data_IF_165253047727
#
_entry.id   IF_165253047727
#
_cell.length_a   1.000
_cell.length_b   1.000
_cell.length_c   1.000
_cell.angle_alpha   90.00
_cell.angle_beta   90.00
_cell.angle_gamma   90.00
#
_symmetry.space_group_name_H-M   'P 1'
#
loop_
_entity.id
_entity.type
_entity.pdbx_description
1 polymer ?
#
# COMPACT_ATOMS: atom_id res chain seq x y z
N UNK A 1 19.61 16.56 -2.65
CA UNK A 1 19.04 17.53 -3.43
C UNK A 1 17.42 16.50 -3.01
N UNK A 2 16.26 16.63 -2.41
CA UNK A 2 14.78 15.75 -2.46
C UNK A 2 14.41 16.42 -3.53
N UNK A 3 13.99 15.24 -4.91
CA UNK A 3 12.94 15.97 -6.16
C UNK A 3 11.92 15.11 -6.08
N UNK A 4 10.68 15.47 -6.35
CA UNK A 4 9.55 14.88 -7.04
C UNK A 4 9.60 14.18 -7.72
N UNK A 5 9.22 13.03 -7.74
CA UNK A 5 9.24 12.39 -9.06
C UNK A 5 8.29 11.80 -9.72
N UNK A 6 7.48 12.15 -10.63
CA UNK A 6 6.11 11.50 -10.87
C UNK A 6 6.45 10.25 -11.80
N UNK A 7 6.20 9.40 -11.71
CA UNK A 7 6.23 7.73 -12.54
C UNK A 7 5.51 7.39 -12.59
N UNK A 8 5.21 6.46 -14.11
CA UNK A 8 4.71 5.62 -14.14
C UNK A 8 5.56 3.92 -14.23
N UNK A 9 4.39 3.34 -13.96
CA UNK A 9 5.46 2.45 -13.48
C UNK A 9 4.73 0.86 -14.32
N UNK A 10 5.16 0.04 -14.75
CA UNK A 10 4.44 -1.70 -14.81
C UNK A 10 5.33 -2.53 -13.76
N UNK A 11 4.88 -3.56 -13.17
CA UNK A 11 5.76 -4.24 -12.53
C UNK A 11 5.11 -5.85 -13.17
N UNK A 12 6.35 -6.51 -13.29
CA UNK A 12 6.02 -7.72 -14.25
C UNK A 12 6.67 -8.72 -13.17
N UNK A 13 6.27 -10.04 -13.03
CA UNK A 13 7.54 -10.93 -12.90
C UNK A 13 8.37 -11.54 -13.73
N UNK A 14 9.86 -11.70 -13.17
CA UNK A 14 10.75 -11.64 -13.77
C UNK A 14 10.94 -13.27 -14.55
N UNK A 15 10.38 -14.25 -13.98
CA UNK A 15 10.24 -15.56 -13.70
C UNK A 15 8.99 -16.38 -15.01
N UNK A 16 7.74 -15.75 -14.46
CA UNK A 16 6.62 -15.78 -15.15
C UNK A 16 6.05 -14.99 -16.26
N UNK A 17 7.01 -13.88 -16.28
CA UNK A 17 6.41 -12.78 -17.31
C UNK A 17 5.43 -12.26 -17.10
N UNK A 18 3.87 -12.45 -15.99
CA UNK A 18 2.89 -12.45 -15.70
C UNK A 18 3.27 -10.61 -15.31
N UNK A 19 2.37 -9.51 -15.92
CA UNK A 19 2.01 -8.53 -15.39
C UNK A 19 1.17 -8.67 -13.87
N UNK A 20 2.29 -7.95 -12.59
CA UNK A 20 1.33 -8.04 -11.09
C UNK A 20 0.74 -6.93 -11.23
N UNK A 21 1.48 -5.42 -11.32
CA UNK A 21 0.76 -4.32 -10.79
C UNK A 21 1.09 -3.36 -12.34
N UNK A 22 0.33 -2.05 -12.41
CA UNK A 22 0.73 -0.95 -13.36
C UNK A 22 -0.16 0.10 -12.83
N UNK A 23 0.78 1.21 -13.56
CA UNK A 23 -0.23 2.19 -13.32
C UNK A 23 0.34 3.01 -14.56
N UNK A 24 0.72 2.46 -15.88
CA UNK A 24 0.33 3.25 -17.14
C UNK A 24 -0.84 3.02 -17.30
N UNK A 25 -1.21 4.44 -18.23
CA UNK A 25 -2.40 5.07 -18.19
C UNK A 25 -3.53 5.58 -17.34
N UNK A 26 -2.76 5.51 -15.89
CA UNK A 26 -3.77 5.98 -14.83
C UNK A 26 -2.59 7.35 -14.44
N UNK A 27 -3.57 7.68 -13.04
CA UNK A 27 -2.68 8.43 -12.41
C UNK A 27 -0.94 8.54 -11.87
N UNK A 28 -0.71 9.26 -12.48
CA UNK A 28 1.38 8.99 -12.66
C UNK A 28 1.24 8.95 -11.02
N UNK A 29 2.30 8.16 -10.47
CA UNK A 29 2.88 7.86 -9.05
C UNK A 29 3.84 8.78 -8.94
N UNK A 30 3.26 9.68 -7.87
CA UNK A 30 4.52 10.95 -7.42
C UNK A 30 4.82 10.33 -6.24
N UNK A 31 6.28 10.57 -6.00
CA UNK A 31 6.60 10.62 -4.43
C UNK A 31 7.77 11.37 -4.79
N UNK A 32 8.73 11.40 -3.00
CA UNK A 32 9.52 12.12 -3.11
C UNK A 32 10.79 11.38 -2.57
N UNK A 33 11.90 11.42 -3.67
CA UNK A 33 13.17 10.43 -3.73
C UNK A 33 14.09 10.43 -2.25
N UNK A 34 14.44 9.90 -1.61
CA UNK A 34 15.27 9.69 -0.07
C UNK A 34 14.42 9.53 1.35
N UNK A 35 12.89 9.11 0.60
CA UNK A 35 12.07 9.05 1.82
C UNK A 35 12.16 7.20 1.69
N UNK A 36 12.46 6.75 1.19
CA UNK A 36 11.96 5.20 1.32
C UNK A 36 10.39 4.77 0.93
N UNK A 37 9.84 5.70 0.55
CA UNK A 37 8.55 5.47 -0.11
C UNK A 37 8.61 4.59 -1.13
N UNK A 38 9.74 4.17 -1.89
CA UNK A 38 9.72 3.01 -3.14
C UNK A 38 10.88 2.43 -2.94
N UNK A 39 11.00 1.04 -3.01
CA UNK A 39 12.17 0.38 -3.39
C UNK A 39 13.38 0.82 -3.86
N UNK A 40 14.41 0.26 -2.35
CA UNK A 40 15.61 1.03 -2.91
C UNK A 40 15.99 0.67 -4.31
N UNK A 41 16.05 -0.28 -4.63
CA UNK A 41 16.46 -0.83 -6.33
C UNK A 41 15.76 0.11 -7.69
N UNK A 42 15.01 0.14 -7.29
CA UNK A 42 14.16 1.85 -8.24
C UNK A 42 14.72 2.53 -7.64
N UNK A 43 14.19 2.85 -6.17
CA UNK A 43 14.86 4.21 -6.37
C UNK A 43 16.46 5.04 -6.37
N UNK A 44 16.87 4.52 -6.62
CA UNK A 44 18.65 4.16 -7.00
C UNK A 44 18.36 4.26 -8.28
N UNK A 45 17.69 4.12 -8.87
CA UNK A 45 17.66 4.25 -10.61
C UNK A 45 17.15 4.98 -11.29
N UNK A 46 16.00 5.77 -10.83
CA UNK A 46 15.43 6.98 -10.78
C UNK A 46 15.82 8.39 -10.68
N UNK A 47 16.82 8.23 -9.20
CA UNK A 47 17.78 9.26 -8.96
C UNK A 47 18.61 9.14 -10.45
N UNK A 48 19.50 8.52 -11.22
CA UNK A 48 20.10 8.45 -11.98
C UNK A 48 19.40 8.84 -13.74
N UNK A 49 18.17 9.00 -13.78
CA UNK A 49 17.38 8.91 -15.09
C UNK A 49 17.11 10.34 -15.27
N UNK A 50 16.44 10.89 -16.02
CA UNK A 50 16.23 12.25 -16.77
C UNK A 50 14.88 12.77 -16.96
N UNK A 51 13.94 13.67 -16.79
CA UNK A 51 12.48 14.17 -17.15
C UNK A 51 12.22 13.21 -18.38
N UNK A 52 11.47 12.21 -18.47
CA UNK A 52 10.81 11.75 -19.90
C UNK A 52 11.82 10.50 -20.17
N UNK A 53 12.74 10.19 -19.37
CA UNK A 53 13.15 9.21 -19.44
C UNK A 53 12.42 7.68 -19.15
N UNK A 54 12.86 6.70 -20.28
CA UNK A 54 11.90 5.54 -20.05
C UNK A 54 13.38 4.60 -19.51
N UNK A 55 12.90 3.27 -18.20
CA UNK A 55 14.24 2.18 -18.21
C UNK A 55 13.49 1.15 -17.53
N UNK A 56 14.06 -0.39 -18.12
CA UNK A 56 13.59 -1.26 -17.36
C UNK A 56 14.79 -1.77 -16.47
N UNK A 57 13.89 -1.62 -15.20
CA UNK A 57 15.28 -1.83 -13.95
C UNK A 57 14.30 -3.07 -13.38
N UNK A 58 15.36 -4.11 -13.69
CA UNK A 58 15.31 -5.81 -12.68
C UNK A 58 15.82 -5.92 -11.46
N UNK A 59 15.02 -5.66 -10.85
CA UNK A 59 15.13 -5.61 -8.93
C UNK A 59 14.85 -6.88 -8.79
N UNK A 60 16.08 -7.64 -7.87
CA UNK A 60 16.12 -8.41 -7.26
C UNK A 60 15.06 -8.63 -6.13
N UNK A 61 14.63 -9.74 -5.44
CA UNK A 61 13.98 -9.91 -4.38
C UNK A 61 14.35 -9.28 -3.25
N UNK A 62 15.10 -9.53 -3.00
CA UNK A 62 16.27 -8.77 -1.88
C UNK A 62 16.15 -6.76 -1.85
N UNK A 63 16.20 -6.43 -3.08
CA UNK A 63 16.01 -4.64 -3.15
C UNK A 63 14.63 -4.34 -3.49
N UNK A 64 13.50 -5.46 -4.00
CA UNK A 64 12.39 -5.19 -4.00
C UNK A 64 11.50 -5.62 -2.44
N UNK A 65 10.66 -6.49 -2.31
CA UNK A 65 9.47 -6.65 -1.20
C UNK A 65 10.45 -7.50 -0.01
N UNK A 66 12.07 -7.94 -0.46
CA UNK A 66 12.90 -9.01 0.54
C UNK A 66 12.53 -10.08 -0.27
N UNK A 67 14.03 -10.78 0.30
CA UNK A 67 14.04 -12.39 0.17
C UNK A 67 12.54 -13.03 0.86
N UNK A 68 12.36 -13.88 0.25
CA UNK A 68 11.78 -14.98 1.09
C UNK A 68 12.38 -15.41 2.31
N UNK A 69 11.75 -15.16 3.52
CA UNK A 69 12.08 -15.32 4.83
C UNK A 69 11.97 -16.80 5.13
N UNK A 70 12.31 -17.46 5.36
CA UNK A 70 11.94 -18.83 6.04
C UNK A 70 11.35 -18.98 7.78
N UNK A 71 12.54 -17.97 8.40
CA UNK A 71 12.34 -17.35 9.21
C UNK A 71 10.70 -16.81 9.90
N UNK A 72 9.98 -15.88 8.41
CA UNK A 72 8.87 -15.69 8.57
C UNK A 72 7.87 -17.05 8.22
N UNK A 73 8.01 -18.13 8.54
CA UNK A 73 7.29 -19.19 8.10
C UNK A 73 7.02 -19.85 9.59
N UNK A 74 6.27 -19.45 9.95
CA UNK A 74 6.30 -20.00 11.90
C UNK A 74 4.75 -21.30 11.52
N UNK A 75 4.89 -22.28 12.47
CA UNK A 75 4.21 -23.41 13.00
C UNK A 75 3.69 -23.16 13.57
N UNK A 76 2.21 -22.83 14.08
CA UNK A 76 1.09 -22.54 15.11
C UNK A 76 -0.02 -23.90 15.18
N UNK A 77 -0.03 -24.22 16.37
CA UNK A 77 -1.07 -24.94 16.50
C UNK A 77 -2.36 -24.96 16.52
N UNK A 78 -3.01 -25.71 15.61
CA UNK A 78 -4.06 -26.05 14.81
C UNK A 78 -5.39 -25.51 15.52
N UNK A 79 -4.94 -25.79 16.83
CA UNK A 79 -6.13 -25.10 17.86
C UNK A 79 -6.82 -23.71 17.75
N UNK A 80 -5.28 -22.82 17.78
CA UNK A 80 -5.62 -21.29 17.24
C UNK A 80 -6.49 -21.03 15.84
N UNK A 81 -6.65 -22.13 14.78
CA UNK A 81 -7.08 -21.93 13.54
C UNK A 81 -8.62 -22.96 14.02
N UNK A 82 -9.00 -23.81 15.41
CA UNK A 82 -10.20 -24.11 15.21
C UNK A 82 -11.38 -23.63 14.99
N UNK A 83 -12.19 -24.28 14.24
CA UNK A 83 -13.53 -23.43 13.29
C UNK A 83 -13.09 -23.09 12.27
N UNK A 84 -12.04 -22.72 11.70
CA UNK A 84 -12.27 -22.66 10.09
C UNK A 84 -11.34 -23.82 9.22
N UNK A 85 -11.88 -23.80 8.17
CA UNK A 85 -11.53 -25.02 7.17
C UNK A 85 -10.66 -24.42 6.76
N UNK A 86 -9.38 -24.81 7.13
CA UNK A 86 -7.86 -25.01 6.37
C UNK A 86 -7.23 -25.66 4.98
N UNK A 87 -7.23 -24.74 3.95
CA UNK A 87 -6.91 -25.10 2.79
C UNK A 87 -5.12 -24.60 2.25
N UNK A 88 -4.53 -25.78 1.98
CA UNK A 88 -3.46 -25.24 1.27
C UNK A 88 -3.34 -24.24 0.55
N UNK A 89 -2.65 -23.07 0.14
CA UNK A 89 -2.78 -21.88 -0.66
C UNK A 89 -3.41 -20.93 0.13
N UNK A 90 -4.58 -21.08 1.20
CA UNK A 90 -5.13 -20.20 1.76
C UNK A 90 -4.85 -19.02 2.10
N UNK A 91 -5.22 -17.85 1.76
CA UNK A 91 -4.61 -16.41 2.64
C UNK A 91 -5.51 -16.18 4.09
N UNK A 92 -4.92 -15.91 4.83
CA UNK A 92 -6.08 -15.99 6.28
C UNK A 92 -5.03 -14.82 7.03
N UNK A 93 -5.81 -14.20 7.94
CA UNK A 93 -5.40 -12.59 8.37
C UNK A 93 -4.41 -13.71 9.62
N UNK A 94 -3.65 -13.68 10.47
CA UNK A 94 -3.01 -13.92 11.61
C UNK A 94 -3.04 -12.67 12.27
N UNK A 95 -2.42 -12.57 13.65
CA UNK A 95 -2.18 -11.70 14.53
C UNK A 95 -0.68 -11.88 14.91
N UNK A 96 0.25 -10.94 14.03
CA UNK A 96 1.66 -10.88 13.80
C UNK A 96 2.07 -10.78 15.44
N UNK A 97 3.56 -10.54 15.61
CA UNK A 97 4.15 -10.46 17.10
C UNK A 97 3.77 -9.12 17.89
N UNK A 98 3.72 -8.02 17.07
CA UNK A 98 3.74 -6.58 17.65
C UNK A 98 1.86 -6.06 17.87
N UNK A 99 0.70 -7.34 17.71
CA UNK A 99 -0.50 -7.43 17.29
C UNK A 99 -1.54 -6.11 16.21
N UNK A 100 -0.63 -6.71 14.97
CA UNK A 100 -1.21 -5.90 14.15
C UNK A 100 -1.60 -7.51 13.35
N UNK A 101 -2.51 -7.05 12.03
CA UNK A 101 -3.57 -8.05 11.34
C UNK A 101 -2.46 -8.17 10.12
N UNK A 102 -1.95 -9.66 10.23
CA UNK A 102 -1.18 -9.73 9.23
C UNK A 102 -1.55 -11.03 8.29
N UNK A 103 -1.50 -10.47 6.58
CA UNK A 103 -1.88 -11.55 6.03
C UNK A 103 -1.15 -12.64 5.88
N UNK A 104 -1.02 -13.72 5.75
CA UNK A 104 -0.34 -14.64 5.91
C UNK A 104 -1.15 -15.91 5.16
N UNK A 105 0.07 -17.25 4.28
CA UNK A 105 -0.29 -18.23 3.28
C UNK A 105 -0.34 -19.19 3.82
N UNK A 106 -1.13 -20.07 4.18
CA UNK A 106 -1.39 -21.37 4.60
C UNK A 106 0.20 -22.11 3.98
N UNK A 107 1.16 -22.70 4.07
CA UNK A 107 2.18 -23.69 3.09
C UNK A 107 1.59 -24.91 3.30
N UNK A 108 1.03 -25.37 4.18
CA UNK A 108 0.69 -26.68 4.70
C UNK A 108 0.31 -27.06 6.13
N UNK A 109 -0.65 -27.65 6.28
CA UNK A 109 -0.95 -28.35 8.08
C UNK A 109 -1.46 -29.97 7.88
N UNK A 110 -1.10 -29.87 8.94
CA UNK A 110 -1.23 -31.33 10.19
C UNK A 110 -2.58 -31.41 11.06
N UNK A 111 -2.54 -32.71 11.37
CA UNK A 111 -3.87 -32.55 12.62
C UNK A 111 -3.08 -32.27 13.43
N UNK A 112 -2.01 -31.55 13.74
CA UNK A 112 -1.60 -30.61 15.18
C UNK A 112 -1.23 -29.59 15.09
N UNK A 113 -0.32 -29.17 13.82
CA UNK A 113 0.06 -27.75 13.37
C UNK A 113 0.22 -27.51 12.40
N UNK A 114 -0.08 -25.92 12.00
CA UNK A 114 -0.61 -25.33 10.97
C UNK A 114 0.89 -24.52 10.45
N UNK A 115 1.20 -24.31 9.76
CA UNK A 115 2.78 -24.04 8.98
C UNK A 115 2.13 -22.73 8.29
N UNK A 116 2.03 -21.56 8.39
CA UNK A 116 1.90 -20.67 8.06
C UNK A 116 2.93 -19.70 7.48
N UNK A 117 2.77 -18.86 6.11
CA UNK A 117 3.97 -17.82 5.94
C UNK A 117 3.56 -16.72 6.06
N UNK A 118 3.79 -15.96 6.91
CA UNK A 118 3.93 -14.44 6.63
C UNK A 118 4.93 -13.89 6.06
N UNK A 119 5.27 -13.78 4.47
CA UNK A 119 5.98 -13.31 3.68
C UNK A 119 4.71 -12.49 2.93
N UNK A 120 5.28 -11.91 2.48
CA UNK A 120 4.27 -10.57 1.23
C UNK A 120 4.54 -12.16 -0.26
N UNK A 121 3.49 -12.04 -0.74
CA UNK A 121 2.68 -12.80 -1.57
C UNK A 121 4.04 -12.93 -2.89
N UNK A 122 5.04 -11.74 -3.28
CA UNK A 122 5.88 -10.89 -4.07
C UNK A 122 7.05 -11.19 -3.64
N UNK A 123 7.36 -11.49 -2.05
CA UNK A 123 8.99 -12.05 -1.54
C UNK A 123 9.54 -12.92 -2.23
N UNK A 124 10.74 -12.76 -2.54
CA UNK A 124 11.86 -13.82 -2.68
C UNK A 124 11.74 -13.94 -4.52
N UNK A 125 10.47 -13.03 -5.41
CA UNK A 125 10.56 -13.22 -6.79
C UNK A 125 11.72 -11.93 -7.48
N UNK A 126 11.80 -12.28 -8.15
CA UNK A 126 12.71 -11.41 -9.04
C UNK A 126 11.65 -10.79 -10.23
N UNK A 127 12.02 -9.24 -9.94
CA UNK A 127 10.25 -8.38 -10.25
C UNK A 127 11.35 -7.32 -11.42
N UNK A 128 10.54 -7.31 -12.66
CA UNK A 128 11.04 -6.96 -13.79
C UNK A 128 10.32 -4.94 -13.46
N UNK A 129 10.73 -4.02 -13.42
CA UNK A 129 9.74 -3.18 -12.99
C UNK A 129 10.04 -2.21 -14.32
N UNK A 130 9.18 -1.53 -15.92
CA UNK A 130 9.32 -0.84 -16.65
C UNK A 130 8.93 0.85 -15.84
N UNK A 131 9.71 1.47 -15.69
CA UNK A 131 9.58 3.21 -15.07
C UNK A 131 9.57 3.92 -16.49
N UNK A 132 8.77 4.89 -16.42
CA UNK A 132 9.11 6.05 -16.85
C UNK A 132 8.54 7.53 -16.10
N UNK A 133 9.76 8.08 -16.32
CA UNK A 133 9.17 9.24 -15.43
C UNK A 133 9.09 10.31 -15.93
N UNK A 134 7.94 10.76 -15.79
CA UNK A 134 7.10 11.78 -16.68
C UNK A 134 7.20 12.98 -16.32
N UNK A 135 7.62 13.56 -14.98
CA UNK A 135 7.97 15.14 -14.16
C UNK A 135 9.02 14.56 -13.28
N UNK A 136 9.84 15.67 -12.90
CA UNK A 136 10.68 15.62 -12.04
C UNK A 136 10.75 17.39 -11.87
N UNK A 137 10.54 17.03 -10.25
CA UNK A 137 10.89 18.19 -9.86
C UNK A 137 11.53 18.87 -8.57
N UNK A 138 11.88 19.74 -8.42
CA UNK A 138 12.49 19.75 -6.83
C UNK A 138 11.00 20.05 -5.73
N UNK A 139 11.24 19.06 -4.54
CA UNK A 139 11.06 18.90 -3.92
C UNK A 139 10.78 20.42 -2.81
N UNK A 140 9.51 20.76 -2.61
CA UNK A 140 9.66 21.75 -1.46
C UNK A 140 9.83 21.38 0.08
N UNK A 141 10.05 22.34 1.33
CA UNK A 141 10.44 21.52 2.31
C UNK A 141 9.54 21.28 2.87
N UNK A 142 7.99 21.76 2.93
CA UNK A 142 7.21 20.96 3.33
C UNK A 142 6.47 19.34 2.36
N UNK A 143 6.60 18.82 1.37
CA UNK A 143 7.31 18.10 0.63
C UNK A 143 8.13 16.99 1.01
N UNK A 144 9.26 17.63 1.74
CA UNK A 144 10.00 16.75 2.17
C UNK A 144 10.05 16.20 3.64
N UNK A 145 9.05 17.33 4.52
CA UNK A 145 8.55 17.01 5.63
C UNK A 145 7.89 15.68 5.56
N UNK A 146 6.73 15.84 5.16
CA UNK A 146 5.56 15.06 5.05
C UNK A 146 5.65 13.93 4.27
N UNK A 147 6.70 13.96 3.14
CA UNK A 147 6.84 12.73 2.25
C UNK A 147 5.43 12.81 1.06
N UNK A 148 4.93 13.49 1.19
CA UNK A 148 3.93 13.29 0.00
C UNK A 148 3.66 14.41 -0.58
N UNK A 149 3.64 14.63 -1.67
CA UNK A 149 3.55 15.29 -3.22
C UNK A 149 1.97 15.75 -3.15
N UNK A 150 2.22 17.03 -3.05
CA UNK A 150 1.22 18.28 -3.23
C UNK A 150 0.91 18.59 -1.66
N UNK A 151 1.54 17.68 -0.72
CA UNK A 151 1.13 18.68 0.60
C UNK A 151 -0.03 17.91 1.57
N UNK A 152 0.05 18.84 3.00
CA UNK A 152 -1.14 18.00 3.20
C UNK A 152 -2.40 17.85 3.24
N UNK A 153 -2.77 19.20 1.88
CA UNK A 153 -4.01 19.22 0.94
C UNK A 153 -4.22 17.68 -0.17
N UNK A 154 -3.25 16.72 -0.01
CA UNK A 154 -3.71 15.60 -0.50
C UNK A 154 -4.45 14.52 0.55
N UNK A 155 -3.60 14.58 1.79
CA UNK A 155 -4.09 14.20 2.96
C UNK A 155 -5.26 14.53 3.02
N UNK A 156 -6.33 15.36 2.87
CA UNK A 156 -7.82 15.64 3.50
C UNK A 156 -8.98 15.04 2.48
N UNK A 157 -8.59 14.05 2.04
CA UNK A 157 -9.11 13.16 1.02
C UNK A 157 -9.48 11.62 1.44
N UNK A 158 -9.98 11.08 2.39
CA UNK A 158 -10.86 9.88 2.42
C UNK A 158 -9.56 8.22 2.31
N UNK A 159 -8.82 8.37 3.11
CA UNK A 159 -8.82 6.79 3.69
C UNK A 159 -10.12 6.24 4.16
N UNK A 160 -11.00 5.59 3.36
CA UNK A 160 -11.93 4.82 2.97
C UNK A 160 -11.54 3.44 2.29
N UNK A 161 -10.47 2.72 2.66
CA UNK A 161 -10.39 1.19 2.48
C UNK A 161 -10.27 0.48 3.52
N UNK A 162 -11.83 -0.16 3.79
CA UNK A 162 -12.47 -0.65 4.84
C UNK A 162 -13.32 -1.11 4.73
N UNK A 163 -13.70 -2.24 4.20
CA UNK A 163 -14.71 -3.35 3.93
C UNK A 163 -16.32 -2.82 3.29
N UNK A 164 -16.15 -3.42 1.86
CA UNK A 164 -17.97 -3.48 2.01
C UNK A 164 -18.70 -3.86 2.25
N UNK A 165 -19.33 -3.33 3.76
CA UNK A 165 -20.19 -3.69 4.03
C UNK A 165 -21.54 -3.54 3.21
N UNK A 166 -21.76 -4.19 2.65
CA UNK A 166 -23.34 -3.97 1.69
C UNK A 166 -24.36 -4.23 2.98
N UNK A 167 -25.20 -3.03 2.64
CA UNK A 167 -26.73 -2.51 3.55
C UNK A 167 -27.44 -2.41 2.57
N UNK A 168 -28.09 -3.42 2.01
CA UNK A 168 -29.29 -2.98 0.93
C UNK A 168 -30.42 -2.65 2.32
N UNK A 169 -31.11 -1.49 1.56
CA UNK A 169 -32.56 -1.14 1.32
C UNK A 169 -32.33 0.27 2.18
N UNK A 170 -32.78 1.29 1.32
CA UNK A 170 -34.29 2.42 1.99
C UNK A 170 -34.01 3.06 3.58
N UNK A 171 -33.88 4.31 3.08
CA UNK A 171 -33.96 5.16 3.97
C UNK A 171 -34.14 6.64 3.79
N UNK A 172 -35.11 7.56 3.28
CA UNK A 172 -34.87 8.72 3.01
C UNK A 172 -33.97 10.31 3.51
N UNK A 173 -33.63 10.39 2.75
CA UNK A 173 -33.35 12.45 3.25
C UNK A 173 -34.42 13.11 4.02
N UNK A 174 -34.37 13.33 5.39
CA UNK A 174 -34.64 14.71 6.06
C UNK A 174 -34.41 14.74 7.44
N UNK A 175 -34.64 16.21 7.83
CA UNK A 175 -34.74 16.67 9.20
C UNK A 175 -33.74 16.82 9.71
N UNK A 176 -33.13 18.05 9.78
CA UNK A 176 -33.45 19.17 10.76
C UNK A 176 -33.36 19.22 12.19
N UNK A 177 -32.64 19.49 12.79
CA UNK A 177 -31.84 20.42 14.18
C UNK A 177 -32.83 19.51 15.41
N UNK A 178 -32.23 20.06 16.81
CA UNK A 178 -31.96 21.34 16.87
C UNK A 178 -30.79 21.18 18.10
N UNK A 179 -29.46 21.96 18.81
CA UNK A 179 -29.33 22.00 20.08
C UNK A 179 -28.56 23.19 19.97
N UNK A 180 -28.61 24.61 19.89
CA UNK A 180 -28.12 25.38 20.57
C UNK A 180 -28.04 25.12 22.10
N UNK A 181 -26.62 25.86 22.53
CA UNK A 181 -26.68 27.60 23.14
C UNK A 181 -25.63 28.01 22.92
N UNK A 182 -25.76 29.64 23.04
CA UNK A 182 -24.96 31.14 23.63
C UNK A 182 -24.39 31.63 22.31
N UNK A 183 -24.65 32.07 21.64
CA UNK A 183 -24.16 33.44 21.73
C UNK A 183 -24.95 34.87 21.23
N UNK A 184 -25.55 35.45 22.13
CA UNK A 184 -26.30 36.84 22.29
C UNK A 184 -26.00 38.17 20.96
N UNK A 185 -27.17 38.47 20.34
CA UNK A 185 -27.22 39.94 20.46
C UNK A 185 -26.78 40.20 19.23
N UNK A 186 -27.94 40.25 17.96
CA UNK A 186 -27.54 41.43 17.05
C UNK A 186 -29.32 41.97 16.57
N UNK A 187 -29.94 42.77 17.10
CA UNK A 187 -30.98 43.48 16.82
C UNK A 187 -31.59 44.53 15.69
N UNK A 188 -32.28 44.27 14.86
CA UNK A 188 -32.57 45.27 13.84
C UNK A 188 -34.05 45.16 13.97
N UNK A 189 -33.84 46.92 13.85
CA UNK A 189 -35.17 47.67 14.19
C UNK A 189 -36.14 48.24 12.60
N UNK A 190 -37.47 47.70 13.22
CA UNK A 190 -38.45 48.30 12.33
C UNK A 190 -38.43 48.66 10.74
#
# INVERSE_FOLDING_TARGET
>A
MSKVIGIEYTLKDANSGEQIDSNVGGAPLEFVSGKGQIIPGLETKLVEMSESEQADVMVEAKDAYGEFNEEAVQTLPKEQFAGIELTEGMSLYGTGEQGETVQVTVKSFTDTDVTIDYNHPLAGKTLMFSVTVLTLRDATEEEIQTGVVGGMAAMGGGCCGGGSHDHGSEGGCCSTEPQQPSHGGCGCSH
#
